data_IF_883292879812
#
_entry.id   IF_883292879812
#
_cell.length_a   1.000
_cell.length_b   1.000
_cell.length_c   1.000
_cell.angle_alpha   90.00
_cell.angle_beta   90.00
_cell.angle_gamma   90.00
#
_symmetry.space_group_name_H-M   'P 1'
#
loop_
_entity.id
_entity.type
_entity.pdbx_description
1 polymer ?
#
# COMPACT_ATOMS: atom_id res chain seq x y z
N UNK A 1 5.45 9.33 -14.74
CA UNK A 1 4.29 8.28 -15.23
C UNK A 1 3.40 9.12 -14.91
N UNK A 2 2.28 9.38 -16.14
CA UNK A 2 0.74 9.96 -15.67
C UNK A 2 -0.24 8.63 -15.80
N UNK A 3 -0.89 8.65 -13.98
CA UNK A 3 -1.48 7.96 -14.76
C UNK A 3 -3.32 8.70 -15.19
N UNK A 4 -3.70 8.33 -16.37
CA UNK A 4 -4.79 9.20 -17.40
C UNK A 4 -6.39 8.39 -16.72
N UNK A 5 -6.55 7.00 -16.24
CA UNK A 5 -7.50 6.72 -16.06
C UNK A 5 -7.81 6.73 -14.34
N UNK A 6 -7.33 7.30 -13.45
CA UNK A 6 -7.27 7.31 -12.13
C UNK A 6 -9.22 8.11 -11.67
N UNK A 7 -9.74 8.39 -12.60
CA UNK A 7 -11.24 9.15 -11.99
C UNK A 7 -11.74 7.85 -12.37
N UNK A 8 -11.36 6.58 -12.93
CA UNK A 8 -12.55 5.93 -13.89
C UNK A 8 -12.09 4.50 -13.83
N UNK A 9 -10.85 4.40 -12.43
CA UNK A 9 -10.23 3.05 -12.31
C UNK A 9 -9.67 3.42 -10.87
N UNK A 10 -9.73 1.81 -9.97
CA UNK A 10 -9.16 2.18 -8.96
C UNK A 10 -7.00 2.17 -9.14
N UNK A 11 -6.54 1.78 -8.08
CA UNK A 11 -5.03 1.40 -7.99
C UNK A 11 -4.24 0.97 -8.81
N UNK A 12 -5.03 -0.35 -9.20
CA UNK A 12 -4.70 -1.44 -10.44
C UNK A 12 -4.57 -0.36 -11.72
N UNK A 13 -4.71 0.21 -11.88
CA UNK A 13 -4.55 1.60 -12.67
C UNK A 13 -3.15 2.03 -12.97
N UNK A 14 -2.62 2.65 -11.65
CA UNK A 14 -1.51 2.90 -11.67
C UNK A 14 -0.81 2.21 -11.97
N UNK A 15 -0.62 0.67 -11.24
CA UNK A 15 0.54 -0.27 -11.54
C UNK A 15 0.59 -0.29 -13.07
N UNK A 16 -0.71 -0.66 -13.79
CA UNK A 16 -0.49 -0.69 -15.25
C UNK A 16 -0.03 0.13 -15.88
N UNK A 17 -0.35 1.61 -15.49
CA UNK A 17 0.65 2.93 -16.41
C UNK A 17 1.89 2.46 -15.94
N UNK A 18 2.86 2.16 -15.07
CA UNK A 18 4.04 2.29 -14.44
C UNK A 18 4.58 0.70 -14.90
N UNK A 19 3.68 -0.11 -15.43
CA UNK A 19 4.27 -1.58 -15.74
C UNK A 19 5.52 -1.87 -16.42
N UNK A 20 6.09 -1.17 -17.16
CA UNK A 20 7.23 -0.89 -17.88
C UNK A 20 8.49 -0.51 -16.56
N UNK A 21 8.14 -0.13 -15.71
CA UNK A 21 8.93 0.36 -14.44
C UNK A 21 9.29 -0.73 -13.26
N UNK A 22 8.06 -1.69 -13.44
CA UNK A 22 8.39 -2.51 -12.37
C UNK A 22 9.29 -3.67 -12.26
N UNK A 23 10.36 -3.59 -11.20
CA UNK A 23 11.18 -4.40 -11.10
C UNK A 23 11.47 -4.52 -10.00
N UNK A 24 12.35 -4.69 -9.09
CA UNK A 24 12.45 -4.28 -7.49
C UNK A 24 12.34 -3.33 -7.13
N UNK A 25 11.06 -2.99 -6.78
CA UNK A 25 10.41 -1.76 -6.37
C UNK A 25 9.39 -1.99 -4.93
N UNK A 26 9.52 -0.69 -4.11
CA UNK A 26 8.77 -0.54 -3.35
C UNK A 26 7.46 0.03 -3.76
N UNK A 27 6.22 -0.55 -3.54
CA UNK A 27 4.65 0.45 -4.26
C UNK A 27 4.25 0.82 -2.51
N UNK A 28 4.23 1.92 -2.59
CA UNK A 28 3.62 2.97 -1.34
C UNK A 28 2.18 3.13 -1.88
N UNK A 29 1.30 3.77 -0.77
CA UNK A 29 0.06 4.60 -0.69
C UNK A 29 0.44 5.86 -0.31
N UNK A 30 0.26 6.66 -0.92
CA UNK A 30 0.00 8.12 -0.83
C UNK A 30 -0.10 9.01 0.64
N UNK A 31 -1.27 8.45 1.05
CA UNK A 31 -1.52 8.50 2.36
C UNK A 31 -0.84 7.71 3.41
N UNK A 32 0.35 7.30 3.15
CA UNK A 32 0.90 6.64 4.70
C UNK A 32 2.54 7.49 5.01
N UNK A 33 2.39 7.72 6.11
CA UNK A 33 3.41 8.35 6.53
C UNK A 33 4.29 7.04 6.91
N UNK A 34 5.95 7.49 7.22
CA UNK A 34 6.83 6.19 8.09
C UNK A 34 7.44 6.91 9.08
N UNK A 35 7.17 6.92 10.35
CA UNK A 35 7.98 7.41 11.61
C UNK A 35 8.83 6.81 11.50
N UNK A 36 9.74 6.07 10.97
CA UNK A 36 11.43 5.80 10.72
C UNK A 36 11.57 5.31 9.10
N UNK A 37 12.87 4.89 8.80
CA UNK A 37 12.79 4.33 7.35
C UNK A 37 12.81 3.04 7.36
N UNK A 38 11.71 2.76 6.76
CA UNK A 38 11.30 1.46 6.49
C UNK A 38 11.89 0.99 5.25
N UNK A 39 12.63 1.42 4.40
CA UNK A 39 13.41 0.91 3.24
C UNK A 39 14.71 1.03 3.22
N UNK A 40 14.92 -0.53 2.05
CA UNK A 40 16.34 -0.71 2.59
C UNK A 40 16.61 -0.86 0.73
N UNK A 41 18.12 -0.56 0.74
CA UNK A 41 18.75 -0.48 -0.58
C UNK A 41 18.79 -2.35 -0.93
N UNK A 42 18.49 -3.22 -0.19
CA UNK A 42 18.55 -4.54 -0.21
C UNK A 42 17.50 -5.29 0.53
N UNK A 43 16.71 -6.09 -0.19
CA UNK A 43 16.09 -7.03 0.41
C UNK A 43 15.86 -8.32 -0.27
N UNK A 44 15.59 -9.11 0.42
CA UNK A 44 15.83 -10.56 0.15
C UNK A 44 14.54 -11.58 -0.25
N UNK A 45 13.49 -10.93 -0.20
CA UNK A 45 12.39 -11.22 -0.46
C UNK A 45 11.14 -10.47 -0.63
N UNK A 46 10.21 -10.93 -1.46
CA UNK A 46 9.11 -9.63 -1.51
C UNK A 46 8.14 -9.77 -0.33
N UNK A 47 7.67 -9.18 0.13
CA UNK A 47 6.61 -8.89 1.34
C UNK A 47 6.11 -7.76 1.26
N UNK A 48 4.73 -8.09 2.46
CA UNK A 48 3.52 -7.02 2.24
C UNK A 48 4.40 -6.51 3.69
N UNK A 49 4.10 -5.12 4.24
CA UNK A 49 3.95 -5.03 5.38
C UNK A 49 2.29 -4.86 6.24
N UNK A 50 2.93 -5.38 7.69
CA UNK A 50 1.63 -5.56 8.43
C UNK A 50 1.65 -5.22 9.44
N UNK A 51 0.57 -5.06 10.23
CA UNK A 51 0.52 -4.65 11.67
C UNK A 51 -0.75 -5.79 12.34
N UNK A 52 -0.79 -5.63 13.09
CA UNK A 52 -1.56 -6.45 14.26
C UNK A 52 -2.88 -5.68 14.61
N UNK A 53 -4.15 -5.78 14.19
CA UNK A 53 -5.74 -5.83 14.54
C UNK A 53 -5.83 -6.14 15.77
N UNK A 54 -5.80 -5.39 16.80
CA UNK A 54 -7.05 -5.84 17.86
C UNK A 54 -8.09 -5.67 17.90
N UNK A 55 -9.12 -6.37 17.86
CA UNK A 55 -10.20 -6.33 17.83
C UNK A 55 -11.04 -6.90 16.77
N UNK A 56 -12.12 -6.34 16.32
CA UNK A 56 -12.26 -5.66 14.83
C UNK A 56 -11.85 -5.20 14.00
N UNK A 57 -11.66 -5.38 12.43
CA UNK A 57 -11.00 -4.83 11.58
C UNK A 57 -11.76 -5.15 10.07
N UNK A 58 -11.90 -4.01 9.14
CA UNK A 58 -12.33 -4.05 7.74
C UNK A 58 -10.70 -4.38 7.24
N UNK A 59 -9.74 -4.26 7.50
CA UNK A 59 -8.89 -3.81 6.78
C UNK A 59 -8.64 -5.53 6.17
N UNK A 60 -7.18 -5.69 5.17
CA UNK A 60 -7.03 -7.26 4.30
C UNK A 60 -6.50 -7.87 5.02
N UNK A 61 -7.24 -8.61 6.25
CA UNK A 61 -6.58 -9.94 7.04
C UNK A 61 -5.96 -10.88 6.15
N UNK A 62 -4.50 -10.96 6.99
CA UNK A 62 -3.95 -12.20 6.35
C UNK A 62 -3.67 -13.69 7.05
N UNK A 63 -3.34 -14.72 6.46
CA UNK A 63 -2.63 -15.78 7.53
C UNK A 63 -1.36 -15.96 6.50
N UNK A 64 -0.34 -16.31 7.29
CA UNK A 64 0.65 -16.96 6.63
C UNK A 64 1.37 -18.20 7.60
N UNK A 65 2.09 -19.13 6.62
CA UNK A 65 2.95 -20.14 7.05
C UNK A 65 3.79 -20.35 8.36
N UNK A 66 4.73 -20.94 8.63
CA UNK A 66 5.66 -20.71 9.37
C UNK A 66 6.84 -20.65 8.70
N UNK A 67 7.03 -19.92 7.70
CA UNK A 67 7.70 -19.20 6.97
C UNK A 67 7.33 -17.57 6.45
N UNK A 68 6.64 -17.15 7.14
CA UNK A 68 6.05 -15.85 7.05
C UNK A 68 5.38 -15.49 5.46
N UNK A 69 5.51 -17.22 4.72
CA UNK A 69 4.37 -16.71 3.45
C UNK A 69 3.55 -16.85 3.37
N UNK A 70 2.36 -15.89 3.06
CA UNK A 70 1.50 -15.36 2.89
C UNK A 70 0.28 -16.14 2.24
N UNK A 71 -0.50 -16.91 2.76
CA UNK A 71 -1.17 -18.61 2.08
C UNK A 71 -2.75 -18.09 1.92
N UNK A 72 -3.18 -17.10 2.84
CA UNK A 72 -4.90 -16.79 2.41
C UNK A 72 -4.72 -15.38 3.48
N UNK A 73 -5.67 -14.57 2.08
CA UNK A 73 -6.27 -12.95 2.46
C UNK A 73 -7.87 -13.03 2.34
N UNK A 74 -8.34 -12.25 3.32
CA UNK A 74 -9.30 -11.99 3.51
C UNK A 74 -10.13 -10.97 3.55
N UNK A 75 -11.48 -10.00 3.54
CA UNK A 75 -11.24 -8.57 3.88
C UNK A 75 -12.00 -8.82 5.33
N UNK A 76 -11.61 -8.05 6.13
CA UNK A 76 -12.57 -8.33 7.32
C UNK A 76 -11.77 -9.10 8.41
N UNK A 77 -11.71 -8.85 9.73
CA UNK A 77 -11.56 -9.59 10.74
C UNK A 77 -11.45 -9.50 12.45
N UNK A 78 -11.07 -10.45 12.94
CA UNK A 78 -10.35 -9.82 14.35
C UNK A 78 -9.17 -10.64 14.74
N UNK A 79 -8.51 -9.72 15.57
CA UNK A 79 -7.40 -10.01 16.23
C UNK A 79 -6.35 -10.82 15.77
N UNK A 80 -5.99 -9.93 14.59
CA UNK A 80 -5.63 -10.84 13.25
C UNK A 80 -4.67 -9.65 12.20
N UNK A 81 -3.24 -9.88 12.44
CA UNK A 81 -2.49 -9.39 10.63
C UNK A 81 -3.44 -8.91 9.94
N UNK A 82 -2.94 -7.84 9.17
CA UNK A 82 -3.69 -6.94 8.25
C UNK A 82 -2.39 -6.91 7.41
N UNK A 83 -2.97 -6.54 5.90
CA UNK A 83 -1.79 -6.02 4.69
C UNK A 83 -1.87 -3.98 5.17
N UNK A 84 -0.90 -3.74 5.53
CA UNK A 84 -0.69 -2.22 5.74
C UNK A 84 0.33 -1.74 5.41
N UNK A 85 0.33 -0.39 4.41
CA UNK A 85 1.57 0.65 4.34
C UNK A 85 1.91 -0.04 2.98
N UNK A 86 3.47 -0.77 2.86
CA UNK A 86 3.81 -0.72 1.88
C UNK A 86 4.40 -2.24 1.24
N UNK A 87 4.36 -2.73 0.30
CA UNK A 87 5.03 -3.65 -0.25
C UNK A 87 6.64 -3.60 -0.95
N UNK A 88 7.22 -4.42 -0.78
CA UNK A 88 8.31 -4.37 -2.15
C UNK A 88 8.19 -5.64 -2.11
N UNK A 89 8.11 -5.36 -3.55
CA UNK A 89 7.76 -6.16 -5.20
C UNK A 89 9.54 -6.85 -5.61
N UNK A 90 9.70 -8.19 -5.71
CA UNK A 90 10.94 -8.32 -6.64
C UNK A 90 10.55 -8.48 -8.23
N UNK A 91 12.00 -8.66 -8.93
CA UNK A 91 11.35 -8.67 -10.28
C UNK A 91 10.54 -9.92 -11.20
N UNK A 92 10.91 -10.56 -10.02
CA UNK A 92 9.99 -12.60 -9.94
C UNK A 92 8.67 -11.59 -10.27
N UNK A 93 8.22 -11.63 -9.06
CA UNK A 93 6.95 -11.04 -8.65
C UNK A 93 6.47 -9.98 -9.53
N UNK A 94 6.93 -9.01 -9.89
CA UNK A 94 6.55 -7.65 -10.92
C UNK A 94 6.19 -8.53 -12.00
N UNK A 95 7.28 -9.11 -13.01
CA UNK A 95 7.09 -9.90 -13.92
C UNK A 95 5.50 -10.66 -13.94
N UNK A 96 5.28 -11.74 -13.16
CA UNK A 96 4.53 -12.41 -13.05
C UNK A 96 2.70 -11.80 -12.94
N UNK A 97 3.24 -10.87 -12.06
CA UNK A 97 1.84 -9.57 -11.73
C UNK A 97 1.51 -8.40 -12.74
N UNK A 98 2.46 -8.65 -13.75
CA UNK A 98 2.23 -7.26 -14.51
C UNK A 98 1.31 -8.24 -15.75
N UNK A 99 1.92 -9.74 -15.90
CA UNK A 99 1.66 -10.65 -16.98
C UNK A 99 -0.21 -10.63 -16.79
N UNK A 100 -0.45 -10.92 -15.18
CA UNK A 100 -2.13 -11.55 -14.78
C UNK A 100 -2.60 -9.89 -15.36
N UNK A 101 -2.02 -8.83 -14.35
CA UNK A 101 -2.70 -7.47 -15.10
C UNK A 101 -2.74 -7.12 -16.34
N UNK A 102 -2.11 -7.27 -16.92
CA UNK A 102 -2.30 -6.70 -18.75
C UNK A 102 -3.25 -7.91 -19.15
N UNK A 103 -3.46 -8.91 -18.84
CA UNK A 103 -4.79 -9.86 -19.35
C UNK A 103 -5.81 -10.04 -18.84
N UNK A 104 -5.98 -9.30 -17.60
CA UNK A 104 -7.43 -9.39 -16.97
C UNK A 104 -7.71 -7.80 -16.67
N UNK A 105 -7.06 -6.69 -17.56
CA UNK A 105 -6.84 -5.25 -17.23
C UNK A 105 -8.35 -4.71 -17.84
N UNK A 106 -8.73 -5.47 -18.72
CA UNK A 106 -10.20 -5.15 -19.66
C UNK A 106 -11.15 -5.88 -18.76
N UNK A 107 -11.23 -6.38 -17.93
CA UNK A 107 -12.57 -7.13 -17.59
C UNK A 107 -13.33 -6.65 -16.61
N UNK A 108 -14.73 -6.33 -16.70
CA UNK A 108 -15.36 -5.64 -15.99
C UNK A 108 -15.31 -5.54 -14.58
N UNK A 109 -15.15 -6.72 -13.73
CA UNK A 109 -14.52 -7.15 -12.26
C UNK A 109 -13.31 -6.63 -11.91
N UNK A 110 -12.35 -6.18 -12.98
CA UNK A 110 -11.19 -5.73 -12.72
C UNK A 110 -11.10 -4.27 -12.71
N UNK A 111 -12.02 -3.39 -13.42
CA UNK A 111 -11.84 -2.17 -13.40
C UNK A 111 -12.21 -1.13 -12.13
N UNK A 112 -12.86 -1.57 -11.14
CA UNK A 112 -12.58 -0.97 -9.87
C UNK A 112 -11.80 -2.07 -8.92
N UNK A 113 -11.41 -2.84 -9.02
CA UNK A 113 -10.44 -4.04 -8.22
C UNK A 113 -9.33 -3.19 -7.93
N UNK A 114 -9.04 -3.42 -6.59
CA UNK A 114 -7.31 -2.83 -6.23
C UNK A 114 -6.51 -3.68 -6.54
N UNK A 115 -5.53 -3.04 -6.52
CA UNK A 115 -4.33 -4.47 -6.90
C UNK A 115 -4.21 -4.96 -6.38
N UNK A 116 -4.23 -5.47 -4.97
CA UNK A 116 -4.56 -6.49 -3.70
C UNK A 116 -5.26 -7.70 -4.06
N UNK A 117 -6.15 -7.30 -4.83
CA UNK A 117 -7.54 -8.35 -5.29
C UNK A 117 -7.32 -9.11 -6.09
N UNK A 118 -6.05 -8.62 -7.33
CA UNK A 118 -5.46 -9.56 -8.20
C UNK A 118 -4.22 -10.18 -7.52
N UNK A 119 -3.56 -9.64 -6.53
CA UNK A 119 -2.55 -10.39 -5.72
C UNK A 119 -3.56 -11.90 -5.59
N UNK A 120 -4.27 -11.85 -4.30
CA UNK A 120 -5.52 -12.78 -4.24
C UNK A 120 -6.11 -13.44 -4.84
N UNK A 121 -6.33 -13.17 -5.94
CA UNK A 121 -6.73 -14.61 -7.17
C UNK A 121 -5.77 -15.29 -7.45
N UNK A 122 -4.58 -14.96 -7.65
CA UNK A 122 -3.64 -15.50 -8.22
C UNK A 122 -1.85 -15.73 -6.77
N UNK A 123 -2.70 -15.90 -5.57
CA UNK A 123 -1.79 -15.85 -4.54
C UNK A 123 -1.29 -17.62 -4.54
N UNK A 124 -1.36 -18.37 -5.49
CA UNK A 124 -1.01 -19.72 -5.73
C UNK A 124 0.50 -19.28 -6.34
N UNK A 125 0.88 -18.12 -7.33
CA UNK A 125 1.60 -18.09 -8.20
C UNK A 125 2.49 -16.92 -7.71
N UNK A 126 1.73 -16.34 -6.88
CA UNK A 126 2.66 -14.73 -6.69
C UNK A 126 2.78 -14.90 -5.19
N UNK A 127 3.53 -14.54 -4.62
CA UNK A 127 4.67 -14.87 -3.47
C UNK A 127 5.02 -14.04 -3.02
N UNK A 128 4.06 -13.13 -2.14
CA UNK A 128 4.52 -12.54 -0.55
C UNK A 128 4.76 -13.20 0.56
N UNK A 129 5.53 -12.48 1.46
CA UNK A 129 5.87 -12.97 2.79
C UNK A 129 5.50 -11.59 3.99
N UNK A 130 4.79 -12.10 4.68
CA UNK A 130 4.47 -11.01 5.53
C UNK A 130 5.46 -10.60 6.52
N UNK A 131 5.56 -9.10 6.68
CA UNK A 131 6.93 -8.38 7.55
C UNK A 131 6.56 -7.57 8.44
N UNK A 132 5.72 -7.83 9.61
CA UNK A 132 5.08 -7.02 10.61
C UNK A 132 6.16 -6.40 11.37
N UNK A 133 5.37 -5.17 11.23
CA UNK A 133 5.82 -3.64 11.81
C UNK A 133 5.00 -3.45 12.98
N UNK A 134 5.58 -2.70 13.46
CA UNK A 134 5.33 -2.20 15.33
C UNK A 134 4.27 -1.30 15.17
N UNK A 135 3.32 -1.10 15.85
CA UNK A 135 2.28 -0.25 15.81
C UNK A 135 2.49 1.33 15.79
N UNK A 136 2.63 2.33 15.29
CA UNK A 136 2.63 3.48 14.92
C UNK A 136 4.58 3.50 13.88
N UNK A 137 4.81 2.73 13.64
CA UNK A 137 5.97 2.45 12.35
C UNK A 137 5.37 3.11 11.11
N UNK A 138 4.19 2.45 10.61
CA UNK A 138 3.39 3.11 9.72
C UNK A 138 1.80 3.83 10.30
N UNK A 139 1.51 4.73 10.03
CA UNK A 139 0.35 6.03 10.06
C UNK A 139 -0.23 6.31 8.60
N UNK A 140 -1.21 5.85 8.23
CA UNK A 140 -2.58 6.62 7.51
C UNK A 140 -2.98 7.58 7.67
N UNK A 141 -3.06 8.69 6.93
CA UNK A 141 -4.05 10.22 6.87
C UNK A 141 -4.83 10.01 5.98
N UNK A 142 -5.83 9.21 6.17
CA UNK A 142 -7.35 9.22 5.18
C UNK A 142 -8.47 10.77 5.20
N UNK A 143 -7.73 11.51 6.43
CA UNK A 143 -8.18 12.80 6.81
C UNK A 143 -7.80 14.09 7.37
N UNK A 144 -7.77 15.32 7.41
CA UNK A 144 -7.17 16.16 7.77
C UNK A 144 -7.35 16.02 9.67
N UNK A 145 -8.48 15.61 10.16
CA UNK A 145 -8.20 14.66 11.61
C UNK A 145 -7.55 14.10 11.74
N UNK A 146 -7.01 12.60 11.06
CA UNK A 146 -6.22 11.76 11.03
C UNK A 146 -4.66 12.71 11.71
N UNK A 147 -4.60 13.17 10.51
CA UNK A 147 -3.48 14.52 10.38
C UNK A 147 -3.12 14.88 11.77
N UNK A 148 -4.03 15.90 12.39
CA UNK A 148 -4.40 16.31 13.51
C UNK A 148 -3.82 15.62 15.00
N UNK A 149 -4.41 14.29 15.02
CA UNK A 149 -4.96 13.92 15.65
C UNK A 149 -3.19 13.19 15.82
N UNK A 150 -1.86 12.74 15.16
CA UNK A 150 -1.09 12.30 15.03
C UNK A 150 -0.11 13.43 15.57
N UNK A 151 0.12 14.99 14.57
CA UNK A 151 0.74 16.01 14.99
C UNK A 151 -0.47 17.21 15.51
N UNK A 152 0.18 17.45 16.46
CA UNK A 152 -0.72 18.87 17.41
C UNK A 152 -0.23 20.26 16.55
N UNK A 153 0.93 20.05 15.39
CA UNK A 153 1.03 21.68 14.97
C UNK A 153 0.13 21.51 14.01
N UNK A 154 -0.65 20.45 12.88
CA UNK A 154 -2.01 20.86 12.01
C UNK A 154 -2.96 20.77 12.98
N UNK A 155 -3.16 20.11 14.45
CA UNK A 155 -4.77 20.59 15.40
C UNK A 155 -5.03 22.17 15.90
N UNK A 156 -3.43 23.13 15.60
CA UNK A 156 -3.49 24.58 15.93
C UNK A 156 -3.56 25.54 14.95
N UNK A 157 -3.38 25.14 13.58
CA UNK A 157 -4.04 25.91 12.69
C UNK A 157 -4.68 25.96 12.04
N UNK A 158 -5.28 26.86 11.10
CA UNK A 158 -6.30 27.16 10.53
C UNK A 158 -5.74 26.08 8.79
N UNK A 159 -7.04 25.67 8.24
CA UNK A 159 -6.36 24.73 6.66
C UNK A 159 -5.29 26.21 5.93
N UNK A 160 -6.24 27.24 6.17
CA UNK A 160 -5.66 28.71 5.39
C UNK A 160 -4.08 28.76 5.15
N UNK A 161 -3.82 28.58 6.95
CA UNK A 161 -2.28 28.20 7.80
C UNK A 161 -1.46 27.71 7.20
N UNK A 162 -1.86 26.42 6.92
CA UNK A 162 -1.49 25.04 6.34
C UNK A 162 -0.53 25.42 5.35
N UNK A 163 -2.04 25.38 4.18
CA UNK A 163 -1.64 26.07 2.74
C UNK A 163 -0.53 26.77 2.99
N UNK A 164 -0.68 27.76 3.00
CA UNK A 164 0.17 29.55 3.33
C UNK A 164 1.39 28.59 3.49
N UNK A 165 2.00 27.70 4.90
CA UNK A 165 3.01 27.12 4.77
C UNK A 165 3.49 26.11 4.04
N UNK A 166 2.81 25.22 3.54
CA UNK A 166 3.37 24.42 2.52
C UNK A 166 3.80 25.43 1.14
N UNK A 167 3.00 26.47 0.94
CA UNK A 167 3.32 27.23 -0.48
C UNK A 167 4.78 27.63 0.04
N UNK A 168 5.15 28.40 1.14
CA UNK A 168 6.36 28.83 1.60
C UNK A 168 7.42 27.94 1.41
N UNK A 169 6.96 26.49 2.08
CA UNK A 169 8.25 25.82 2.18
C UNK A 169 8.84 25.37 0.74
N UNK A 170 7.89 25.05 -0.24
CA UNK A 170 7.97 24.47 -1.74
C UNK A 170 8.76 25.94 -2.49
N UNK A 171 8.59 27.57 -2.00
CA UNK A 171 9.36 27.87 -2.95
C UNK A 171 10.97 28.72 -2.12
N UNK A 172 11.37 27.58 -1.16
CA UNK A 172 12.46 27.77 -0.44
C UNK A 172 13.39 26.39 -0.98
N UNK A 173 13.10 25.59 -1.74
CA UNK A 173 14.07 24.32 -2.26
C UNK A 173 13.98 25.34 -3.92
#
# INVERSE_FOLDING_TARGET
VENKEYQSRNNNSTLYAVRDYLGNSYICSSDNYFTENVFHPYEYQPYYSCLYAEGETSEYCLTADENDKITHVKVGGADSWYMFGHVYVNKEFSKRYISYLTKEYNLPEIRQAYWEEIYMKHLDTLTLYQKRFQPGTIQEFDSLDDLRAFDSFYGTHSQEELLLFLANSLLRT
#
